data_IF_232857621219
#
_entry.id   IF_232857621219
#
_cell.length_a   1.000
_cell.length_b   1.000
_cell.length_c   1.000
_cell.angle_alpha   90.00
_cell.angle_beta   90.00
_cell.angle_gamma   90.00
#
_symmetry.space_group_name_H-M   'P 1'
#
loop_
_entity.id
_entity.type
_entity.pdbx_description
1 polymer ?
#
# COMPACT_ATOMS: atom_id res chain seq x y z
N UNK A 1 -25.40 100.44 -7.69
CA UNK A 1 -24.38 99.45 -8.50
C UNK A 1 -23.46 98.61 -7.92
N UNK A 2 -23.30 97.45 -8.16
CA UNK A 2 -22.68 96.59 -7.58
C UNK A 2 -23.70 95.05 -7.24
N UNK A 3 -24.14 94.02 -7.85
CA UNK A 3 -24.39 92.79 -7.89
C UNK A 3 -22.91 92.20 -7.35
N UNK A 4 -23.44 90.60 -6.77
CA UNK A 4 -22.57 90.16 -6.37
C UNK A 4 -21.77 89.56 -5.08
N UNK A 5 -21.29 88.56 -4.89
CA UNK A 5 -21.86 87.03 -4.82
C UNK A 5 -21.41 86.56 -3.14
N UNK A 6 -23.06 85.48 -3.07
CA UNK A 6 -23.07 84.26 -1.58
C UNK A 6 -21.87 83.15 -2.30
N UNK A 7 -20.39 83.06 -1.86
CA UNK A 7 -19.96 82.00 -2.12
C UNK A 7 -20.08 81.23 -0.98
N UNK A 8 -21.08 80.21 -1.18
CA UNK A 8 -20.64 79.00 -0.74
C UNK A 8 -19.38 77.95 -0.34
N UNK A 9 -18.75 78.17 0.72
CA UNK A 9 -17.80 77.00 0.56
C UNK A 9 -18.46 75.81 1.10
N UNK A 10 -18.44 75.02 0.00
CA UNK A 10 -18.93 73.53 0.06
C UNK A 10 -17.38 72.81 0.90
N UNK A 11 -17.51 72.73 1.85
CA UNK A 11 -15.96 71.73 2.49
C UNK A 11 -16.16 70.48 2.24
N UNK A 12 -15.88 69.81 0.91
CA UNK A 12 -15.76 68.57 0.50
C UNK A 12 -14.94 67.58 1.62
N UNK A 13 -15.78 66.68 2.53
CA UNK A 13 -14.91 65.48 3.48
C UNK A 13 -15.04 64.42 2.81
N UNK A 14 -13.47 64.83 2.48
CA UNK A 14 -13.34 62.74 2.31
C UNK A 14 -13.27 62.28 2.95
N UNK A 15 -14.17 61.53 3.31
CA UNK A 15 -14.31 59.97 4.26
C UNK A 15 -12.99 59.38 3.33
N UNK A 16 -12.19 59.15 3.78
CA UNK A 16 -11.51 57.80 3.41
C UNK A 16 -11.79 56.77 4.53
N UNK A 17 -12.54 55.86 3.96
CA UNK A 17 -12.75 54.86 5.21
C UNK A 17 -11.91 53.83 5.33
N UNK A 18 -10.90 54.00 6.34
CA UNK A 18 -10.33 53.24 6.95
C UNK A 18 -10.61 52.15 7.84
N UNK A 19 -11.62 51.07 7.35
CA UNK A 19 -11.55 49.80 8.10
C UNK A 19 -10.85 49.39 8.97
N UNK A 20 -10.87 49.83 10.79
CA UNK A 20 -10.09 49.25 11.26
C UNK A 20 -10.33 47.72 11.80
N UNK A 21 -9.25 47.08 10.57
CA UNK A 21 -10.03 45.51 10.81
C UNK A 21 -9.50 45.17 12.69
N UNK A 22 -9.94 44.52 13.28
CA UNK A 22 -10.11 44.09 14.87
C UNK A 22 -8.79 42.81 14.74
N UNK A 23 -7.61 42.74 15.78
CA UNK A 23 -6.58 41.72 15.21
C UNK A 23 -7.34 40.19 15.33
N UNK A 24 -7.58 39.43 14.25
CA UNK A 24 -8.06 38.03 14.77
C UNK A 24 -6.94 36.91 15.24
N UNK A 25 -7.04 36.51 16.26
CA UNK A 25 -6.33 35.81 17.11
C UNK A 25 -7.30 34.65 16.95
N UNK A 26 -6.20 33.39 16.63
CA UNK A 26 -6.45 32.22 15.97
C UNK A 26 -5.56 31.01 17.67
N UNK A 27 -6.58 30.32 18.11
CA UNK A 27 -5.59 29.42 19.05
C UNK A 27 -6.27 27.41 18.73
N UNK A 28 -5.46 26.96 18.68
CA UNK A 28 -5.13 25.51 18.16
C UNK A 28 -4.81 24.96 19.06
N UNK A 29 -5.48 23.23 19.72
CA UNK A 29 -4.86 22.81 21.09
C UNK A 29 -5.07 21.58 20.25
N UNK A 30 -3.74 20.93 20.11
CA UNK A 30 -3.62 20.01 19.68
C UNK A 30 -2.72 18.84 20.90
N UNK A 31 -3.62 17.45 21.04
CA UNK A 31 -3.24 16.41 22.10
C UNK A 31 -2.36 15.52 21.35
N UNK A 32 -1.52 15.31 22.00
CA UNK A 32 -0.63 13.83 21.50
C UNK A 32 -0.51 12.84 22.30
N UNK A 33 -0.54 11.55 22.39
CA UNK A 33 -0.34 10.58 23.46
C UNK A 33 0.66 9.64 23.32
N UNK A 34 1.61 9.41 23.68
CA UNK A 34 3.06 8.65 23.42
C UNK A 34 2.62 7.05 24.59
N UNK A 35 2.77 5.92 24.22
CA UNK A 35 3.07 4.87 25.13
C UNK A 35 4.60 4.48 24.95
N UNK A 36 4.99 4.49 26.06
CA UNK A 36 6.46 4.07 26.28
C UNK A 36 6.69 2.51 26.65
N UNK A 37 7.40 1.44 26.22
CA UNK A 37 7.63 0.27 26.37
C UNK A 37 9.31 0.30 27.60
N UNK A 38 9.15 -0.10 28.79
CA UNK A 38 10.72 -0.39 29.36
C UNK A 38 10.33 -1.86 29.52
N UNK A 39 11.38 -2.76 28.99
CA UNK A 39 11.80 -3.95 29.57
C UNK A 39 12.93 -4.33 29.40
N UNK A 40 13.33 -5.10 30.97
CA UNK A 40 14.68 -5.49 31.26
C UNK A 40 14.68 -6.95 31.56
N UNK A 41 15.66 -7.57 30.21
CA UNK A 41 15.88 -8.76 29.85
C UNK A 41 16.49 -9.75 30.88
N UNK A 42 16.00 -10.65 31.83
CA UNK A 42 16.98 -11.13 32.63
C UNK A 42 17.57 -12.42 31.54
N UNK A 43 19.19 -12.24 32.00
CA UNK A 43 19.62 -13.54 31.17
C UNK A 43 19.51 -14.73 32.07
N UNK A 44 19.13 -15.64 32.08
CA UNK A 44 18.99 -16.69 32.31
C UNK A 44 17.50 -17.40 32.12
N UNK A 45 17.07 -18.84 31.87
CA UNK A 45 16.51 -19.46 31.22
C UNK A 45 15.47 -19.75 32.17
N UNK A 46 15.34 -19.17 33.21
CA UNK A 46 13.80 -19.40 33.81
C UNK A 46 12.98 -18.48 34.73
N UNK A 47 13.86 -17.51 34.47
CA UNK A 47 12.57 -15.91 34.61
C UNK A 47 11.87 -15.34 33.95
N UNK A 48 10.90 -15.37 33.81
CA UNK A 48 9.99 -13.97 33.44
C UNK A 48 10.17 -12.73 33.08
N UNK A 49 9.81 -12.39 31.73
CA UNK A 49 10.57 -11.01 31.56
C UNK A 49 9.37 -9.90 31.82
N UNK A 50 9.57 -9.18 32.66
CA UNK A 50 8.87 -8.23 33.07
C UNK A 50 8.91 -6.90 32.06
N UNK A 51 8.01 -6.55 31.51
CA UNK A 51 7.93 -4.84 30.48
C UNK A 51 6.72 -4.20 31.47
N UNK A 52 7.41 -3.04 31.74
CA UNK A 52 6.36 -1.88 31.77
C UNK A 52 6.53 -0.93 31.00
N UNK A 53 4.76 -1.05 30.96
CA UNK A 53 3.84 0.04 29.95
C UNK A 53 3.71 1.61 30.55
N UNK A 54 4.43 2.80 30.03
CA UNK A 54 3.95 4.23 30.37
C UNK A 54 3.31 5.09 29.86
N UNK A 55 1.84 5.60 29.72
CA UNK A 55 1.39 6.79 29.04
C UNK A 55 1.92 7.97 28.98
N UNK A 56 2.38 8.60 28.22
CA UNK A 56 2.53 10.05 28.82
C UNK A 56 1.43 10.65 27.56
N UNK A 57 0.82 11.45 27.59
CA UNK A 57 -0.21 12.57 27.04
C UNK A 57 0.73 14.20 27.30
N UNK A 58 0.75 14.93 25.98
CA UNK A 58 1.75 16.04 25.29
C UNK A 58 0.15 16.69 25.06
N UNK A 59 -0.37 18.06 25.78
CA UNK A 59 -1.03 19.11 25.25
C UNK A 59 -0.13 20.37 24.65
N UNK A 60 -0.23 20.74 23.48
CA UNK A 60 0.17 21.32 22.88
C UNK A 60 -1.11 22.85 22.47
N UNK A 61 -0.89 23.66 22.96
CA UNK A 61 -2.08 25.26 22.83
C UNK A 61 -0.75 26.16 22.13
N UNK A 62 -0.97 26.21 20.29
CA UNK A 62 -0.56 26.86 19.60
C UNK A 62 -1.85 28.49 19.50
N UNK A 63 -1.30 29.58 20.20
CA UNK A 63 -2.36 30.63 19.65
C UNK A 63 -1.32 32.04 18.54
N UNK A 64 -2.15 32.18 17.54
CA UNK A 64 -1.33 33.05 16.57
C UNK A 64 -2.48 34.32 17.17
N UNK A 65 -1.86 35.30 17.08
CA UNK A 65 -1.94 36.98 17.28
C UNK A 65 -1.54 37.77 16.34
N UNK A 66 -2.02 38.57 15.33
CA UNK A 66 -1.35 39.11 14.02
C UNK A 66 -0.35 38.96 13.41
N UNK A 67 -0.04 37.71 13.25
CA UNK A 67 1.17 37.53 12.58
C UNK A 67 1.88 36.59 13.34
N UNK A 68 2.32 36.85 15.27
CA UNK A 68 2.93 36.17 15.69
C UNK A 68 2.51 35.16 16.60
N UNK A 69 3.24 34.23 16.67
CA UNK A 69 2.60 32.59 16.99
C UNK A 69 3.59 32.29 18.44
N UNK A 70 2.52 31.77 19.56
CA UNK A 70 3.00 31.67 20.69
C UNK A 70 2.96 30.33 21.05
N UNK A 71 3.55 29.32 21.54
CA UNK A 71 3.40 27.60 21.91
C UNK A 71 3.41 27.56 23.28
N UNK A 72 2.61 26.65 24.19
CA UNK A 72 2.52 26.34 24.91
C UNK A 72 2.54 24.85 25.20
N UNK A 73 3.38 23.92 25.92
CA UNK A 73 2.91 22.89 25.66
C UNK A 73 3.39 21.91 27.26
N UNK A 74 2.16 21.08 27.53
CA UNK A 74 2.74 20.36 28.62
C UNK A 74 2.23 18.97 28.64
N UNK A 75 2.89 18.59 29.37
CA UNK A 75 2.59 16.75 29.19
C UNK A 75 2.65 16.48 30.55
N UNK A 76 1.82 15.03 30.70
CA UNK A 76 1.10 14.20 32.19
C UNK A 76 1.30 13.16 31.60
N UNK A 77 1.64 12.06 32.75
CA UNK A 77 1.42 10.64 32.73
C UNK A 77 0.30 10.01 32.94
N UNK A 78 -0.45 9.87 32.36
CA UNK A 78 -1.66 9.36 32.38
C UNK A 78 -1.97 7.81 32.78
N UNK A 79 -1.13 7.08 32.83
CA UNK A 79 -0.95 5.42 33.28
C UNK A 79 0.09 4.94 33.28
N UNK A 80 0.28 3.58 34.22
CA UNK A 80 1.48 2.60 34.43
C UNK A 80 1.37 1.42 34.62
N UNK A 81 1.52 0.24 34.00
CA UNK A 81 1.18 -1.14 34.26
C UNK A 81 2.70 -1.80 33.81
N UNK A 82 2.58 -2.96 34.36
CA UNK A 82 3.72 -4.05 34.29
C UNK A 82 3.30 -5.14 34.31
N UNK A 83 3.25 -5.93 33.44
CA UNK A 83 3.05 -7.46 32.70
C UNK A 83 4.24 -7.78 32.97
N UNK A 84 3.83 -9.65 33.33
CA UNK A 84 4.95 -11.12 33.49
C UNK A 84 4.89 -11.70 32.64
N UNK A 85 5.18 -12.47 31.97
CA UNK A 85 4.77 -13.52 30.74
C UNK A 85 5.28 -14.51 30.98
N UNK A 86 4.70 -15.74 31.20
CA UNK A 86 5.80 -16.98 31.47
C UNK A 86 5.50 -17.94 30.33
N UNK A 87 6.44 -18.77 29.87
CA UNK A 87 6.31 -20.15 28.82
C UNK A 87 6.37 -21.33 29.08
N UNK A 88 5.82 -22.18 28.34
CA UNK A 88 5.96 -23.47 28.82
C UNK A 88 6.17 -24.37 27.31
N UNK A 89 6.63 -25.29 27.03
CA UNK A 89 7.12 -26.18 25.94
C UNK A 89 6.47 -27.67 26.45
N UNK A 90 5.87 -27.94 25.26
CA UNK A 90 5.30 -29.74 25.37
C UNK A 90 6.28 -30.34 23.89
N UNK A 91 6.44 -31.45 24.15
CA UNK A 91 7.00 -32.22 23.18
C UNK A 91 6.11 -33.23 22.43
N UNK A 92 6.36 -33.31 20.85
CA UNK A 92 5.97 -34.67 20.56
C UNK A 92 6.63 -35.71 19.69
N UNK A 93 6.25 -37.03 19.76
CA UNK A 93 7.05 -38.18 19.39
C UNK A 93 6.55 -38.78 18.02
N UNK A 94 7.30 -39.27 16.87
CA UNK A 94 7.03 -39.87 16.01
C UNK A 94 8.00 -41.02 15.92
N UNK A 95 7.16 -42.37 15.58
CA UNK A 95 7.62 -43.76 15.56
C UNK A 95 7.86 -44.39 13.80
N UNK A 96 9.29 -44.69 13.99
CA UNK A 96 9.72 -45.16 12.46
C UNK A 96 9.25 -46.63 12.04
N UNK A 97 9.10 -46.96 10.89
CA UNK A 97 8.88 -48.51 10.75
C UNK A 97 9.86 -48.54 9.00
N UNK A 98 10.35 -50.17 8.93
CA UNK A 98 11.36 -50.23 7.75
C UNK A 98 10.88 -51.07 7.17
N UNK A 99 11.49 -51.75 5.95
CA UNK A 99 11.18 -52.22 4.87
C UNK A 99 11.94 -52.39 3.97
N UNK A 100 12.49 -54.08 3.79
CA UNK A 100 13.90 -54.28 3.05
C UNK A 100 13.60 -54.68 1.64
N UNK A 101 14.60 -54.53 1.01
CA UNK A 101 15.11 -55.07 -0.21
C UNK A 101 14.89 -56.17 -1.12
N UNK A 102 14.88 -56.34 -2.28
CA UNK A 102 15.69 -56.93 -3.59
C UNK A 102 15.46 -56.88 -4.80
N UNK A 103 16.65 -56.38 -5.90
CA UNK A 103 17.24 -57.36 -6.42
C UNK A 103 16.57 -57.74 -7.98
N UNK A 104 17.58 -57.42 -8.70
CA UNK A 104 17.71 -57.42 -10.29
C UNK A 104 17.55 -58.67 -11.03
N UNK A 105 17.23 -58.89 -12.31
CA UNK A 105 17.35 -59.54 -13.44
C UNK A 105 17.27 -59.60 -14.95
N UNK A 106 18.35 -60.07 -15.55
CA UNK A 106 18.42 -59.51 -16.69
C UNK A 106 17.52 -61.08 -17.77
N UNK A 107 16.90 -61.06 -19.21
CA UNK A 107 16.96 -61.38 -20.26
C UNK A 107 16.25 -61.52 -21.07
N UNK A 108 16.50 -61.05 -22.40
CA UNK A 108 15.58 -61.34 -23.72
C UNK A 108 16.07 -62.28 -24.81
N UNK A 109 15.92 -62.50 -25.96
CA UNK A 109 14.44 -62.53 -26.51
C UNK A 109 14.27 -64.08 -27.12
N UNK A 110 12.60 -64.40 -27.64
CA UNK A 110 12.26 -64.63 -28.62
C UNK A 110 10.94 -64.41 -29.25
N UNK A 111 11.47 -64.48 -30.98
CA UNK A 111 10.57 -63.51 -31.96
C UNK A 111 9.39 -64.09 -32.13
N UNK A 112 8.47 -63.62 -32.70
CA UNK A 112 7.48 -63.48 -33.85
C UNK A 112 6.87 -62.37 -34.25
N UNK A 113 6.37 -62.53 -35.40
CA UNK A 113 6.34 -61.26 -36.15
C UNK A 113 5.54 -60.84 -36.69
N UNK A 114 4.28 -60.05 -36.46
CA UNK A 114 2.91 -59.74 -37.72
C UNK A 114 3.29 -58.45 -37.57
N UNK A 115 3.49 -57.94 -39.22
CA UNK A 115 3.21 -56.88 -39.41
C UNK A 115 1.95 -55.67 -39.06
N UNK A 116 2.24 -55.02 -38.51
CA UNK A 116 1.22 -54.09 -38.21
C UNK A 116 1.52 -52.10 -38.10
N UNK A 117 1.01 -51.94 -39.30
CA UNK A 117 1.33 -50.18 -39.72
C UNK A 117 1.79 -49.59 -37.79
N UNK A 118 2.44 -49.12 -37.93
CA UNK A 118 2.58 -47.18 -36.94
C UNK A 118 1.51 -46.75 -37.22
N UNK A 119 0.51 -46.92 -36.55
CA UNK A 119 -0.77 -45.93 -36.27
C UNK A 119 0.00 -44.43 -35.49
N UNK A 120 0.79 -43.51 -36.05
CA UNK A 120 0.95 -42.62 -35.22
C UNK A 120 -0.16 -41.85 -34.22
N UNK A 121 0.01 -42.59 -33.12
CA UNK A 121 -0.61 -41.99 -31.83
C UNK A 121 -0.20 -40.47 -31.78
N UNK A 122 -0.48 -39.46 -32.58
CA UNK A 122 -0.36 -37.99 -32.42
C UNK A 122 -0.60 -37.92 -30.35
N UNK A 123 0.29 -37.56 -29.66
CA UNK A 123 -0.31 -37.38 -28.70
C UNK A 123 -0.87 -35.78 -29.12
N UNK A 124 -2.31 -35.61 -28.38
CA UNK A 124 -2.80 -34.60 -28.23
C UNK A 124 -2.02 -33.50 -27.74
N UNK A 125 -1.62 -32.58 -28.85
CA UNK A 125 -0.60 -31.34 -28.48
C UNK A 125 -0.96 -30.86 -27.04
N UNK A 126 -0.07 -30.49 -26.65
CA UNK A 126 -0.70 -30.47 -24.81
C UNK A 126 -1.58 -29.02 -25.02
N UNK A 127 -2.75 -29.35 -24.40
CA UNK A 127 -3.47 -28.47 -24.57
C UNK A 127 -2.49 -26.84 -23.91
N UNK A 128 -1.96 -25.74 -24.81
CA UNK A 128 -1.15 -24.94 -24.67
C UNK A 128 -1.86 -24.39 -23.22
N UNK A 129 -1.58 -24.24 -22.08
CA UNK A 129 -0.77 -23.91 -20.81
C UNK A 129 -2.02 -22.55 -21.07
N UNK A 130 -2.72 -22.49 -20.18
CA UNK A 130 -3.88 -21.48 -20.35
C UNK A 130 -2.88 -20.52 -20.04
N UNK A 131 -3.20 -19.27 -21.72
CA UNK A 131 -2.34 -17.97 -21.72
C UNK A 131 -2.20 -16.66 -20.63
N UNK A 132 -1.73 -16.60 -19.70
CA UNK A 132 -1.78 -15.99 -18.87
C UNK A 132 -2.91 -14.70 -18.86
N UNK A 133 -3.97 -14.98 -18.01
CA UNK A 133 -4.84 -14.82 -17.90
C UNK A 133 -5.06 -13.17 -16.86
N UNK A 134 -4.12 -12.80 -16.75
CA UNK A 134 -3.65 -11.39 -16.31
C UNK A 134 -2.60 -10.54 -16.11
N UNK A 135 -2.74 -9.10 -16.14
CA UNK A 135 -1.57 -8.12 -16.59
C UNK A 135 -2.47 -7.71 -17.61
N UNK A 136 -3.11 -8.00 -18.21
CA UNK A 136 -3.74 -7.57 -19.82
C UNK A 136 -4.79 -6.61 -19.82
N UNK A 137 -4.41 -5.01 -20.51
CA UNK A 137 -5.43 -4.24 -20.36
C UNK A 137 -6.14 -4.17 -22.05
N UNK A 138 -7.38 -3.76 -22.23
CA UNK A 138 -8.33 -3.87 -23.16
C UNK A 138 -7.89 -2.15 -23.93
N UNK A 139 -7.85 -1.26 -22.48
CA UNK A 139 -7.88 -0.12 -23.30
C UNK A 139 -6.80 0.72 -23.85
N UNK A 140 -6.24 1.23 -24.77
CA UNK A 140 -5.70 1.95 -25.75
C UNK A 140 -4.61 2.79 -25.08
N UNK A 141 -3.02 2.86 -25.64
CA UNK A 141 -2.39 3.46 -24.66
C UNK A 141 -2.82 4.83 -25.51
N UNK A 142 -2.69 5.75 -24.63
CA UNK A 142 -2.48 7.50 -24.31
C UNK A 142 -1.27 7.41 -23.83
N UNK A 143 -0.11 8.25 -23.76
CA UNK A 143 1.18 8.06 -23.11
C UNK A 143 1.08 9.70 -22.88
N UNK A 144 1.23 9.89 -21.71
CA UNK A 144 1.57 10.72 -20.77
C UNK A 144 2.92 10.43 -19.87
N UNK A 145 3.79 11.77 -19.54
CA UNK A 145 4.92 11.79 -18.83
C UNK A 145 4.46 12.86 -18.03
N UNK A 146 5.07 12.36 -16.59
CA UNK A 146 4.88 13.15 -15.92
C UNK A 146 3.18 12.51 -14.86
N UNK A 147 2.82 12.16 -13.50
CA UNK A 147 1.87 12.18 -13.29
C UNK A 147 0.52 12.15 -13.54
N UNK A 148 -0.56 11.65 -13.37
CA UNK A 148 -1.89 12.16 -13.75
C UNK A 148 -2.69 11.45 -14.10
N UNK A 149 -4.09 12.17 -14.21
CA UNK A 149 -5.50 11.16 -14.49
C UNK A 149 -5.17 9.70 -15.35
N UNK A 150 -5.63 8.50 -14.62
CA UNK A 150 -5.85 7.63 -15.59
C UNK A 150 -7.22 7.88 -16.83
N UNK A 151 -6.77 7.22 -18.35
CA UNK A 151 -8.66 6.73 -18.42
C UNK A 151 -9.17 5.82 -18.43
N UNK A 152 -10.13 5.70 -18.85
CA UNK A 152 -11.04 4.37 -18.17
C UNK A 152 -10.32 2.90 -18.39
N UNK A 153 -10.21 2.25 -17.56
CA UNK A 153 -9.96 0.76 -17.93
C UNK A 153 -8.15 0.56 -17.87
N UNK A 154 -7.60 1.86 -17.76
CA UNK A 154 -6.13 2.18 -17.76
C UNK A 154 -5.43 0.83 -16.87
N UNK A 155 -5.53 0.63 -15.63
CA UNK A 155 -5.58 -0.64 -14.83
C UNK A 155 -6.96 -1.18 -14.06
N UNK A 156 -7.20 -1.95 -14.86
CA UNK A 156 -8.75 -2.31 -14.25
C UNK A 156 -8.17 -3.89 -13.30
N UNK A 157 -7.45 -3.76 -12.88
CA UNK A 157 -6.73 -4.59 -11.39
C UNK A 157 -7.21 -3.59 -10.04
N UNK A 158 -6.73 -2.36 -10.39
CA UNK A 158 -6.87 -1.29 -9.50
C UNK A 158 -8.36 -1.16 -8.78
N UNK A 159 -8.13 -0.96 -7.32
CA UNK A 159 -9.41 -1.18 -6.62
C UNK A 159 -9.30 -0.68 -5.47
N UNK A 160 -10.52 0.30 -5.08
CA UNK A 160 -10.49 1.11 -4.08
C UNK A 160 -11.08 0.49 -2.58
N UNK A 161 -9.99 0.23 -1.76
CA UNK A 161 -10.57 -0.33 -0.40
C UNK A 161 -11.50 0.50 0.47
N UNK A 162 -12.29 0.32 0.39
CA UNK A 162 -13.81 1.22 1.24
C UNK A 162 -13.56 1.06 3.00
N UNK A 163 -13.47 1.63 3.45
CA UNK A 163 -13.33 1.58 4.58
C UNK A 163 -15.25 2.20 5.10
N UNK A 164 -16.43 0.88 5.56
CA UNK A 164 -17.67 1.75 5.18
C UNK A 164 -18.21 1.58 3.94
N UNK A 165 -18.19 3.32 3.20
CA UNK A 165 -18.44 3.71 2.11
C UNK A 165 -17.68 4.70 1.64
N UNK A 166 -16.38 5.16 2.21
CA UNK A 166 -15.36 5.85 2.35
C UNK A 166 -14.14 5.16 1.72
N UNK A 167 -13.12 5.67 0.76
CA UNK A 167 -12.10 5.13 0.01
C UNK A 167 -10.60 5.58 1.00
N UNK A 168 -10.41 4.64 1.54
CA UNK A 168 -9.80 4.58 2.65
C UNK A 168 -7.97 3.93 1.93
N UNK A 169 -7.89 3.03 1.27
CA UNK A 169 -6.71 2.21 0.85
C UNK A 169 -6.20 1.94 -0.10
N UNK A 170 -5.67 1.82 -1.44
CA UNK A 170 -5.99 1.23 -2.67
C UNK A 170 -5.86 -0.74 -2.21
N UNK A 171 -5.85 -1.32 -3.65
CA UNK A 171 -5.65 -2.57 -3.25
C UNK A 171 -5.17 -2.85 -5.19
N UNK A 172 -5.39 -4.33 -5.34
CA UNK A 172 -5.10 -4.66 -6.68
C UNK A 172 -5.82 -5.93 -6.43
N UNK A 173 -6.53 -6.15 -7.96
CA UNK A 173 -6.87 -7.73 -7.86
C UNK A 173 -6.44 -8.81 -8.32
N UNK A 174 -5.99 -9.90 -7.62
CA UNK A 174 -5.12 -10.74 -8.36
C UNK A 174 -6.05 -12.33 -8.71
N UNK A 175 -6.88 -12.50 -8.20
CA UNK A 175 -7.70 -13.41 -8.50
C UNK A 175 -9.74 -13.10 -8.26
N UNK A 176 -10.12 -14.02 -9.14
CA UNK A 176 -11.92 -13.37 -9.09
C UNK A 176 -12.13 -13.33 -7.38
N UNK A 177 -11.76 -13.84 -6.46
CA UNK A 177 -11.75 -13.80 -5.21
C UNK A 177 -10.89 -12.72 -4.32
N UNK A 178 -9.57 -12.53 -4.73
CA UNK A 178 -8.69 -11.89 -3.83
C UNK A 178 -8.20 -10.67 -4.55
N UNK A 179 -8.08 -9.72 -3.61
CA UNK A 179 -7.63 -8.49 -3.34
C UNK A 179 -6.29 -8.65 -2.53
N UNK A 180 -5.50 -7.83 -3.07
CA UNK A 180 -4.35 -7.36 -2.68
C UNK A 180 -3.92 -6.24 -1.79
N UNK A 181 -3.66 -6.00 -0.60
CA UNK A 181 -3.52 -4.59 -0.21
C UNK A 181 -2.59 -4.76 1.05
N UNK A 182 -2.06 -3.59 1.41
CA UNK A 182 -1.25 -3.41 2.79
C UNK A 182 -2.23 -3.69 4.21
N UNK A 183 -1.09 -4.54 4.90
CA UNK A 183 -1.82 -4.69 6.21
C UNK A 183 -2.09 -3.63 7.10
N UNK A 184 -1.43 -2.79 7.48
CA UNK A 184 -1.32 -1.79 8.19
C UNK A 184 -2.92 -0.90 7.43
N UNK A 185 -3.41 -1.10 6.61
CA UNK A 185 -4.85 -0.84 6.11
C UNK A 185 -6.06 -1.56 6.84
N UNK A 186 -5.60 -3.02 7.41
CA UNK A 186 -7.22 -3.80 7.60
C UNK A 186 -6.59 -4.42 8.49
N UNK A 187 -5.36 -4.39 9.41
CA UNK A 187 -5.42 -5.27 10.79
C UNK A 187 -6.26 -4.65 12.40
N UNK A 188 -6.92 -3.24 11.74
CA UNK A 188 -7.44 -2.70 12.42
C UNK A 188 -9.03 -2.81 12.93
N UNK A 189 -9.23 -3.59 11.53
CA UNK A 189 -11.27 -3.85 11.65
C UNK A 189 -12.02 -5.01 10.87
N UNK A 190 -12.27 -5.37 11.03
CA UNK A 190 -13.39 -6.73 10.97
C UNK A 190 -13.18 -6.81 9.54
N UNK A 191 -13.40 -7.86 8.63
CA UNK A 191 -14.05 -7.73 7.52
C UNK A 191 -15.41 -7.47 6.89
N UNK A 192 -16.09 -7.19 7.79
CA UNK A 192 -17.61 -6.80 7.61
C UNK A 192 -17.82 -4.89 7.24
N UNK A 193 -16.59 -4.13 7.80
CA UNK A 193 -16.38 -2.84 7.69
C UNK A 193 -15.80 -2.83 6.31
N UNK A 194 -15.09 -3.58 5.54
CA UNK A 194 -14.48 -3.34 4.31
C UNK A 194 -15.72 -4.19 3.02
N UNK A 195 -15.30 -3.15 2.05
CA UNK A 195 -16.31 -3.60 0.95
C UNK A 195 -15.11 -2.21 -0.40
N UNK A 196 -14.85 -3.75 -1.54
CA UNK A 196 -14.42 -3.23 -2.46
C UNK A 196 -15.01 -3.19 -3.84
N UNK A 197 -14.27 -1.60 -4.01
CA UNK A 197 -15.01 -0.82 -5.36
C UNK A 197 -14.39 -1.14 -6.24
N UNK A 198 -14.53 -1.82 -7.42
CA UNK A 198 -13.79 -2.54 -8.37
C UNK A 198 -14.16 -1.68 -9.96
N UNK A 199 -13.33 -1.52 -10.55
CA UNK A 199 -13.54 -0.98 -12.21
C UNK A 199 -14.11 0.89 -12.02
N UNK A 200 -13.76 1.05 -11.08
CA UNK A 200 -13.99 2.96 -11.06
C UNK A 200 -12.86 3.58 -11.31
N UNK A 201 -13.49 4.12 -12.44
CA UNK A 201 -11.96 5.58 -12.44
C UNK A 201 -12.51 7.09 -11.39
N UNK A 202 -13.69 6.72 -10.89
CA UNK A 202 -13.90 8.55 -10.54
C UNK A 202 -15.03 7.56 -9.06
N UNK A 203 -13.88 7.76 -7.82
CA UNK A 203 -14.94 7.15 -6.72
C UNK A 203 -15.60 8.02 -6.08
N UNK A 204 -15.82 9.21 -6.72
CA UNK A 204 -17.07 10.10 -6.19
C UNK A 204 -18.50 9.68 -6.79
N UNK A 205 -18.49 9.26 -8.05
CA UNK A 205 -19.36 8.92 -8.46
C UNK A 205 -20.29 7.45 -8.17
N UNK A 206 -21.49 7.21 -7.89
CA UNK A 206 -22.28 6.18 -7.39
C UNK A 206 -23.05 5.81 -8.92
N UNK A 207 -22.36 4.92 -9.65
CA UNK A 207 -23.32 5.11 -10.87
C UNK A 207 -22.68 3.95 -11.74
N UNK A 208 -21.44 4.34 -12.21
CA UNK A 208 -20.42 2.97 -13.80
C UNK A 208 -21.34 1.57 -13.42
N UNK A 209 -21.32 1.73 -12.39
CA UNK A 209 -22.10 -0.04 -12.17
C UNK A 209 -22.93 0.09 -10.93
N UNK A 210 -24.03 -1.47 -10.93
CA UNK A 210 -25.04 -1.68 -10.18
C UNK A 210 -24.15 -2.78 -9.30
N UNK A 211 -23.05 -3.33 -9.36
CA UNK A 211 -22.49 -4.36 -8.42
C UNK A 211 -21.39 -3.46 -7.96
N UNK A 212 -20.99 -2.20 -7.73
CA UNK A 212 -19.83 -1.57 -7.60
C UNK A 212 -19.04 -1.96 -6.06
N UNK A 213 -19.71 -2.22 -5.31
CA UNK A 213 -18.89 -2.98 -3.61
C UNK A 213 -18.96 -3.75 -3.45
N UNK A 214 -18.10 -4.51 -3.56
CA UNK A 214 -18.19 -6.01 -2.92
C UNK A 214 -17.96 -6.06 -1.68
N UNK A 215 -18.72 -6.97 -0.97
CA UNK A 215 -18.28 -7.08 0.69
C UNK A 215 -17.77 -8.19 0.83
N UNK A 216 -16.02 -7.67 1.42
CA UNK A 216 -15.03 -8.65 2.24
C UNK A 216 -15.75 -9.71 3.15
N UNK A 217 -15.36 -10.88 2.97
CA UNK A 217 -15.52 -11.92 3.95
C UNK A 217 -14.65 -12.54 5.18
N UNK A 218 -13.28 -12.08 4.34
CA UNK A 218 -11.96 -12.53 5.48
C UNK A 218 -10.83 -11.46 5.09
N UNK A 219 -10.23 -11.63 5.94
CA UNK A 219 -9.01 -10.26 6.07
C UNK A 219 -7.76 -11.67 6.31
N UNK A 220 -6.68 -11.82 5.62
CA UNK A 220 -5.51 -12.58 6.14
C UNK A 220 -4.46 -11.48 6.17
N UNK A 221 -4.16 -11.25 6.86
CA UNK A 221 -2.78 -10.27 7.35
C UNK A 221 -1.89 -11.06 7.59
N UNK A 222 -0.46 -10.40 6.83
CA UNK A 222 0.88 -11.33 6.70
C UNK A 222 1.17 -11.49 8.18
N UNK A 223 1.61 -12.90 8.43
CA UNK A 223 1.60 -13.17 9.98
C UNK A 223 3.29 -12.44 10.81
N UNK A 224 4.12 -12.11 9.74
CA UNK A 224 5.31 -11.30 10.25
C UNK A 224 5.41 -9.67 10.47
N UNK A 225 3.85 -9.44 9.73
CA UNK A 225 3.73 -7.71 9.99
C UNK A 225 3.81 -7.32 11.25
N UNK A 226 4.63 -6.20 10.97
CA UNK A 226 4.50 -5.13 12.23
C UNK A 226 5.69 -5.89 13.05
N UNK A 227 6.81 -6.67 12.54
CA UNK A 227 8.29 -7.49 13.15
C UNK A 227 9.40 -7.06 12.15
N UNK A 228 10.20 -6.68 12.50
CA UNK A 228 11.11 -5.88 13.76
C UNK A 228 10.47 -4.88 13.73
N UNK A 229 9.35 -3.98 12.79
CA UNK A 229 9.13 -2.65 12.81
C UNK A 229 8.01 -2.55 12.37
N UNK A 230 7.25 -1.12 12.77
CA UNK A 230 5.71 -1.14 12.47
C UNK A 230 5.46 -1.41 11.03
N UNK A 231 6.16 -0.93 10.11
CA UNK A 231 5.52 -1.64 8.53
C UNK A 231 6.50 -2.41 8.37
N UNK A 232 6.82 -3.82 9.00
CA UNK A 232 7.92 -4.62 8.02
C UNK A 232 6.56 -5.59 7.74
N UNK A 233 7.13 -6.29 6.94
CA UNK A 233 5.89 -7.02 5.96
C UNK A 233 4.38 -6.92 5.73
N UNK A 234 4.61 -5.54 5.31
CA UNK A 234 3.31 -5.06 5.60
C UNK A 234 2.21 -5.33 4.09
N UNK A 235 1.69 -6.75 4.38
CA UNK A 235 0.76 -7.42 3.50
C UNK A 235 -0.18 -7.55 3.81
N UNK A 236 -1.61 -7.86 3.00
CA UNK A 236 -2.89 -8.20 3.37
C UNK A 236 -3.46 -8.76 2.19
N UNK A 237 -4.26 -9.78 2.60
CA UNK A 237 -5.18 -10.18 1.41
C UNK A 237 -6.64 -10.18 1.41
N UNK A 238 -7.64 -9.94 0.73
CA UNK A 238 -9.06 -9.61 1.15
C UNK A 238 -9.56 -10.30 0.28
N UNK A 239 -10.30 -11.81 0.98
CA UNK A 239 -10.99 -12.92 0.34
C UNK A 239 -12.59 -11.46 -0.03
N UNK A 240 -12.96 -11.90 -1.37
CA UNK A 240 -14.37 -11.35 -1.41
C UNK A 240 -15.73 -12.54 -0.91
N UNK A 241 -16.88 -11.93 -0.68
CA UNK A 241 -17.72 -12.45 -0.44
C UNK A 241 -18.39 -13.80 -1.66
N UNK A 242 -18.18 -12.53 -2.77
CA UNK A 242 -18.47 -13.43 -4.08
C UNK A 242 -17.70 -13.10 -5.12
N UNK A 243 -17.39 -13.80 -6.28
CA UNK A 243 -17.16 -13.49 -7.85
C UNK A 243 -16.59 -12.29 -8.09
N UNK A 244 -15.44 -12.11 -8.83
CA UNK A 244 -15.78 -10.96 -9.95
C UNK A 244 -15.62 -11.46 -11.18
N UNK A 245 -16.65 -10.33 -11.84
CA UNK A 245 -17.15 -10.64 -13.46
C UNK A 245 -15.58 -9.75 -13.76
N UNK A 246 -15.07 -10.80 -14.51
CA UNK A 246 -13.49 -10.31 -15.28
C UNK A 246 -14.26 -9.49 -16.74
N UNK A 247 -13.81 -8.26 -17.32
CA UNK A 247 -14.45 -7.34 -18.25
C UNK A 247 -13.07 -6.35 -18.67
N UNK A 248 -13.24 -5.23 -19.51
CA UNK A 248 -12.48 -4.54 -20.06
C UNK A 248 -12.16 -3.83 -18.79
N UNK A 249 -12.68 -3.38 -17.80
CA UNK A 249 -12.88 -2.40 -16.42
C UNK A 249 -12.07 -3.48 -14.93
N UNK A 250 -12.10 -4.83 -14.92
CA UNK A 250 -12.00 -5.55 -13.77
C UNK A 250 -11.24 -6.76 -14.26
N UNK A 251 -9.85 -6.84 -14.36
CA UNK A 251 -8.72 -7.92 -14.41
C UNK A 251 -7.82 -8.32 -13.35
N UNK A 252 -7.24 -9.23 -13.47
CA UNK A 252 -6.35 -9.67 -12.08
C UNK A 252 -4.53 -9.19 -12.73
N UNK A 253 -4.10 -8.61 -11.60
CA UNK A 253 -2.53 -8.43 -12.38
C UNK A 253 -1.62 -9.36 -12.15
N UNK A 254 -0.66 -10.14 -13.02
CA UNK A 254 -0.10 -10.64 -12.55
C UNK A 254 0.60 -10.66 -11.18
N UNK A 255 1.41 -12.02 -10.11
CA UNK A 255 2.04 -12.04 -9.46
C UNK A 255 3.65 -11.75 -9.90
N UNK A 256 4.90 -11.29 -9.54
CA UNK A 256 5.96 -10.81 -10.27
C UNK A 256 6.41 -12.09 -10.22
N UNK A 257 7.50 -12.50 -11.06
CA UNK A 257 9.01 -13.08 -11.21
C UNK A 257 9.73 -13.69 -10.24
N UNK A 258 9.76 -13.79 -8.78
CA UNK A 258 10.84 -13.87 -8.00
C UNK A 258 12.39 -13.35 -8.15
N UNK A 259 12.57 -14.00 -9.78
CA UNK A 259 13.73 -14.03 -10.52
C UNK A 259 13.81 -12.70 -10.90
N UNK A 260 12.82 -11.53 -11.61
CA UNK A 260 13.28 -10.66 -12.36
C UNK A 260 13.74 -9.26 -11.70
N UNK A 261 14.83 -9.35 -12.67
CA UNK A 261 15.33 -8.33 -12.18
C UNK A 261 14.60 -6.41 -12.09
N UNK A 262 14.67 -5.87 -11.19
CA UNK A 262 13.74 -4.87 -11.01
C UNK A 262 14.44 -3.10 -11.01
N UNK A 263 15.55 -3.37 -10.72
CA UNK A 263 16.82 -1.90 -10.21
C UNK A 263 16.46 -0.99 -11.75
N UNK A 264 16.70 -0.19 -11.58
CA UNK A 264 16.84 0.95 -12.87
C UNK A 264 15.38 0.84 -13.64
N UNK A 265 14.50 0.40 -13.42
CA UNK A 265 13.52 0.17 -14.22
C UNK A 265 12.71 1.42 -13.71
N UNK A 266 11.43 1.38 -15.07
CA UNK A 266 10.31 2.57 -14.65
C UNK A 266 9.14 1.77 -14.23
N UNK A 267 8.34 1.62 -12.62
CA UNK A 267 7.31 1.63 -12.47
C UNK A 267 6.24 2.58 -12.04
N UNK A 268 4.90 2.37 -12.11
CA UNK A 268 3.95 3.06 -11.88
C UNK A 268 3.24 2.75 -11.07
N UNK A 269 3.04 3.46 -9.84
CA UNK A 269 2.16 3.84 -8.89
C UNK A 269 0.94 4.30 -9.00
N UNK A 270 0.31 3.88 -8.78
CA UNK A 270 -1.41 3.91 -9.12
C UNK A 270 -2.06 3.83 -8.10
N UNK A 271 -3.32 4.83 -7.88
CA UNK A 271 -3.86 5.25 -6.58
C UNK A 271 -5.28 6.49 -6.71
N UNK A 272 -5.34 6.83 -5.39
CA UNK A 272 -6.70 7.90 -5.15
C UNK A 272 -6.06 8.21 -3.73
N UNK A 273 -4.73 8.86 -3.71
CA UNK A 273 -4.14 9.20 -2.45
C UNK A 273 -3.61 10.76 -2.78
N UNK A 274 -3.65 11.70 -1.79
CA UNK A 274 -3.24 13.29 -2.19
C UNK A 274 -2.36 13.21 -3.04
N UNK A 275 -2.54 14.50 -4.24
CA UNK A 275 -2.34 14.74 -4.93
C UNK A 275 -0.89 15.46 -4.59
N UNK A 276 -0.74 16.32 -3.32
CA UNK A 276 0.49 16.54 -2.90
C UNK A 276 0.40 16.57 -1.26
N UNK A 277 1.93 16.56 -0.99
CA UNK A 277 1.40 16.77 0.97
C UNK A 277 1.09 18.00 1.73
N UNK A 278 0.93 18.86 1.11
CA UNK A 278 0.68 20.04 1.60
C UNK A 278 -0.70 20.95 1.81
N UNK A 279 -1.44 20.44 0.19
CA UNK A 279 -3.10 20.55 -0.20
C UNK A 279 -3.45 19.59 0.65
N UNK A 280 -3.06 18.34 0.32
CA UNK A 280 -4.03 17.28 1.34
C UNK A 280 -5.29 16.80 0.01
N UNK A 281 -5.10 17.61 -1.25
CA UNK A 281 -6.36 17.17 -2.13
C UNK A 281 -6.21 15.56 -1.79
N UNK A 282 -7.39 14.80 -2.07
CA UNK A 282 -8.01 13.49 -2.68
C UNK A 282 -8.46 13.83 -3.98
N UNK A 283 -8.08 13.34 -5.20
CA UNK A 283 -8.53 13.39 -6.10
C UNK A 283 -9.58 12.22 -6.41
N UNK A 284 -10.59 12.32 -7.00
CA UNK A 284 -12.13 11.51 -6.99
C UNK A 284 -11.35 10.45 -7.84
N UNK A 285 -10.45 11.53 -9.42
CA UNK A 285 -10.29 10.32 -10.12
C UNK A 285 -8.92 9.54 -9.98
N UNK A 286 -9.06 8.29 -10.53
CA UNK A 286 -7.20 7.59 -10.13
C UNK A 286 -6.50 7.57 -11.07
N UNK A 287 -5.28 8.40 -10.25
CA UNK A 287 -4.16 8.86 -10.62
C UNK A 287 -3.06 7.58 -10.86
N UNK A 288 -1.95 7.99 -11.62
CA UNK A 288 -0.69 7.08 -12.12
C UNK A 288 0.47 8.13 -11.56
N UNK A 289 1.39 7.38 -11.38
CA UNK A 289 2.52 8.18 -11.24
C UNK A 289 3.75 6.93 -12.44
N UNK A 290 4.83 7.68 -12.49
CA UNK A 290 6.13 6.63 -13.09
C UNK A 290 7.11 7.12 -12.53
N UNK A 291 7.70 6.21 -11.61
CA UNK A 291 8.73 6.44 -10.80
C UNK A 291 10.01 5.50 -11.19
N UNK A 292 11.13 5.43 -10.89
CA UNK A 292 12.59 4.49 -10.71
C UNK A 292 12.37 3.80 -9.76
N UNK A 293 12.93 2.47 -9.94
CA UNK A 293 13.39 1.95 -8.82
C UNK A 293 14.30 1.50 -8.41
N UNK A 294 14.63 1.97 -6.87
CA UNK A 294 16.22 2.48 -6.88
C UNK A 294 16.30 0.41 -6.22
N UNK A 295 17.79 0.61 -6.37
CA UNK A 295 18.64 -0.17 -5.35
C UNK A 295 18.30 -0.02 -3.67
N UNK A 296 17.86 -0.96 -2.94
CA UNK A 296 17.91 -0.85 -1.52
C UNK A 296 19.07 0.03 -0.74
N UNK A 297 20.32 -0.40 -0.90
CA UNK A 297 21.60 0.42 -0.39
C UNK A 297 21.46 1.93 -0.43
N UNK A 298 20.79 2.17 -1.75
CA UNK A 298 20.88 3.47 -2.35
C UNK A 298 19.58 4.42 -1.79
N UNK A 299 18.58 3.85 -1.50
CA UNK A 299 17.54 4.04 -0.70
C UNK A 299 17.62 4.09 0.78
N UNK A 300 18.75 3.35 1.18
CA UNK A 300 19.47 3.14 2.55
C UNK A 300 20.09 4.65 2.63
N UNK A 301 20.98 4.73 1.76
CA UNK A 301 21.93 6.01 1.93
C UNK A 301 21.18 7.20 1.65
N UNK A 302 19.95 7.48 1.19
CA UNK A 302 19.27 8.75 1.02
C UNK A 302 18.98 8.84 1.92
N UNK A 303 17.64 7.93 2.85
CA UNK A 303 16.79 8.07 4.22
C UNK A 303 18.16 8.62 5.01
N UNK A 304 19.26 7.86 5.17
CA UNK A 304 20.06 8.30 6.03
C UNK A 304 20.96 9.27 6.08
N UNK A 305 21.18 10.18 4.84
CA UNK A 305 21.38 11.19 4.63
C UNK A 305 20.51 12.80 5.36
N UNK A 306 19.12 12.55 5.32
CA UNK A 306 18.32 13.42 5.67
C UNK A 306 17.39 12.91 6.58
N UNK A 307 17.59 11.61 7.56
CA UNK A 307 16.76 11.43 8.26
C UNK A 307 17.57 10.30 9.62
N UNK A 308 19.00 10.96 9.86
CA UNK A 308 19.97 10.60 10.76
C UNK A 308 19.98 8.67 10.65
N UNK A 309 19.20 7.79 9.51
CA UNK A 309 19.68 7.01 9.77
C UNK A 309 17.93 6.05 10.72
N UNK A 310 17.49 6.68 11.03
CA UNK A 310 16.00 6.18 11.92
C UNK A 310 15.13 5.63 10.81
N UNK A 311 14.97 5.57 9.59
CA UNK A 311 14.57 4.82 9.10
C UNK A 311 15.00 3.73 8.35
N UNK A 312 15.37 2.47 8.75
CA UNK A 312 15.58 1.03 7.81
C UNK A 312 15.25 0.34 6.79
N UNK A 313 16.15 0.21 5.76
CA UNK A 313 15.03 -0.37 4.81
C UNK A 313 15.99 -2.12 4.70
N UNK A 314 14.57 -2.55 4.17
CA UNK A 314 14.82 -4.62 4.25
C UNK A 314 14.51 -4.74 3.28
N UNK A 315 14.97 -5.81 2.88
CA UNK A 315 15.22 -6.62 1.52
C UNK A 315 13.57 -7.18 1.28
N UNK A 316 12.50 -6.77 2.23
CA UNK A 316 11.37 -7.51 2.01
C UNK A 316 10.90 -6.36 1.76
N UNK A 317 11.22 -4.79 1.61
CA UNK A 317 10.80 -3.45 0.96
C UNK A 317 11.29 -3.56 -0.60
N UNK A 318 11.04 -2.60 -1.29
CA UNK A 318 11.66 -1.64 -2.35
C UNK A 318 11.26 -0.34 -2.04
N UNK A 319 12.08 0.56 -2.62
CA UNK A 319 12.01 1.53 -2.77
C UNK A 319 11.99 2.29 -4.05
N UNK A 320 10.96 3.19 -4.81
CA UNK A 320 11.12 3.54 -5.81
C UNK A 320 10.62 5.37 -5.59
N UNK A 321 11.32 5.85 -6.33
CA UNK A 321 11.28 7.57 -6.30
C UNK A 321 12.33 8.36 -6.69
N UNK A 322 12.14 9.59 -7.15
CA UNK A 322 13.35 10.48 -7.70
C UNK A 322 14.17 11.14 -6.73
N UNK A 323 15.84 11.06 -6.79
CA UNK A 323 16.61 12.00 -6.06
C UNK A 323 16.17 13.22 -5.28
N UNK A 324 15.60 13.90 -6.43
CA UNK A 324 14.74 15.23 -6.39
C UNK A 324 13.73 15.43 -5.65
N UNK A 325 12.95 14.30 -5.38
CA UNK A 325 11.84 13.97 -5.13
C UNK A 325 10.16 14.26 -6.12
N UNK A 326 9.96 15.00 -5.98
CA UNK A 326 8.04 15.61 -6.26
C UNK A 326 7.38 14.76 -6.67
N UNK A 327 8.04 13.41 -7.27
CA UNK A 327 6.82 12.12 -7.98
C UNK A 327 7.16 11.41 -6.94
N UNK A 328 5.63 10.94 -6.41
CA UNK A 328 5.51 9.80 -5.07
C UNK A 328 4.55 9.30 -5.09
N UNK A 329 4.31 8.41 -4.47
CA UNK A 329 2.59 7.83 -3.91
C UNK A 329 2.61 8.82 -2.68
N UNK A 330 1.29 8.74 -2.26
CA UNK A 330 1.17 9.83 -1.04
C UNK A 330 -0.32 8.69 -0.18
N UNK A 331 -0.51 9.91 1.15
CA UNK A 331 -1.58 9.37 1.68
C UNK A 331 -3.07 9.33 0.82
N UNK A 332 -3.43 8.03 1.11
CA UNK A 332 -4.59 7.02 0.68
C UNK A 332 -4.72 5.94 -0.52
N UNK A 333 -2.67 6.51 -1.20
CA UNK A 333 -2.07 5.24 -1.77
C UNK A 333 -2.39 3.97 -0.83
N UNK A 334 -2.07 3.93 -0.27
CA UNK A 334 -1.75 2.90 1.07
C UNK A 334 -2.41 1.67 0.77
N UNK A 335 -1.78 0.29 0.61
CA UNK A 335 -2.30 -1.20 -0.30
C UNK A 335 -2.16 -0.72 -1.48
N UNK A 336 -2.35 0.26 -2.58
CA UNK A 336 -2.08 0.45 -3.95
C UNK A 336 -1.20 -0.42 -4.52
N UNK A 337 -1.35 -0.73 -6.02
CA UNK A 337 -0.36 -0.99 -6.21
C UNK A 337 0.81 -0.62 -7.25
N UNK A 338 2.43 -1.45 -7.36
CA UNK A 338 3.24 -0.68 -7.76
C UNK A 338 3.46 -1.46 -8.94
N UNK A 339 2.92 -1.42 -10.19
CA UNK A 339 3.28 -2.10 -11.30
C UNK A 339 4.36 -1.70 -12.76
N UNK A 340 5.08 -2.96 -12.89
CA UNK A 340 6.03 -2.82 -13.66
C UNK A 340 5.25 -3.29 -15.30
N UNK A 341 5.81 -2.48 -16.01
CA UNK A 341 5.19 -3.75 -17.54
C UNK A 341 6.28 -4.25 -18.05
N UNK A 342 6.34 -5.02 -18.78
CA UNK A 342 6.92 -6.10 -19.35
C UNK A 342 6.15 -6.77 -20.72
N UNK A 343 6.75 -6.34 -21.84
CA UNK A 343 5.91 -6.43 -23.38
C UNK A 343 4.58 -6.29 -23.13
N UNK A 344 4.07 -6.83 -22.97
CA UNK A 344 2.13 -6.59 -23.43
C UNK A 344 1.24 -7.32 -21.92
N UNK A 345 2.74 -7.50 -20.70
CA UNK A 345 1.96 -7.63 -19.46
C UNK A 345 2.02 -6.80 -18.49
N UNK A 346 1.55 -7.07 -17.08
CA UNK A 346 1.76 -6.25 -16.18
C UNK A 346 2.03 -7.11 -15.10
N UNK A 347 2.52 -6.82 -14.24
CA UNK A 347 3.21 -7.16 -12.57
C UNK A 347 2.94 -6.76 -11.54
N UNK A 348 2.51 -6.70 -10.29
CA UNK A 348 2.58 -6.38 -9.56
C UNK A 348 3.97 -6.49 -8.46
N UNK A 349 4.60 -5.27 -8.56
CA UNK A 349 6.32 -5.43 -7.47
C UNK A 349 6.12 -5.30 -6.39
N UNK A 350 5.17 -4.13 -6.30
CA UNK A 350 5.36 -3.72 -5.04
C UNK A 350 3.81 -3.74 -4.84
N UNK A 351 3.61 -3.00 -3.04
CA UNK A 351 2.36 -2.72 -2.61
C UNK A 351 2.91 -1.61 -1.76
N UNK A 352 2.26 -0.31 -2.18
CA UNK A 352 2.66 1.03 -0.92
C UNK A 352 2.41 0.75 0.22
N UNK A 353 3.02 0.90 1.40
CA UNK A 353 3.49 0.81 2.38
C UNK A 353 4.04 1.94 3.39
N UNK A 354 4.71 2.64 3.21
CA UNK A 354 5.64 3.49 4.07
C UNK A 354 6.21 4.55 3.75
N UNK A 355 6.43 5.98 4.12
CA UNK A 355 7.25 7.11 3.35
C UNK A 355 7.34 7.66 4.19
N UNK A 356 8.51 8.85 4.10
CA UNK A 356 8.12 9.96 5.52
C UNK A 356 8.04 11.42 4.29
N UNK A 357 6.41 12.13 4.40
CA UNK A 357 5.97 12.82 3.53
C UNK A 357 5.67 12.38 2.25
N UNK A 358 5.23 13.32 1.15
CA UNK A 358 5.43 12.64 -0.21
C UNK A 358 6.19 13.49 -1.42
N UNK A 359 7.25 12.93 -1.93
CA UNK A 359 7.80 13.78 -3.20
C UNK A 359 8.72 14.60 -2.53
N UNK A 360 8.96 14.49 -1.24
CA UNK A 360 10.49 15.17 -0.34
C UNK A 360 11.71 14.30 -1.36
N UNK A 361 13.00 15.81 -1.63
CA UNK A 361 14.24 15.08 -1.63
C UNK A 361 14.52 14.15 -0.54
N UNK A 362 15.29 13.13 -1.60
CA UNK A 362 16.06 12.00 -0.95
C UNK A 362 14.98 11.02 -0.30
N UNK A 363 13.76 11.28 0.01
CA UNK A 363 12.55 10.18 0.55
C UNK A 363 12.06 9.77 -0.50
N UNK A 364 12.28 8.75 -1.07
CA UNK A 364 11.72 8.06 -1.80
C UNK A 364 10.22 7.29 -0.91
N UNK A 365 9.09 6.82 -1.85
CA UNK A 365 8.29 5.94 -1.57
C UNK A 365 8.62 4.03 -0.84
N UNK A 366 8.49 3.62 0.14
CA UNK A 366 8.59 2.54 0.29
C UNK A 366 7.36 1.59 -0.04
N UNK A 367 7.60 0.47 -0.39
CA UNK A 367 6.71 -0.42 -0.69
C UNK A 367 7.03 -1.97 -0.38
N UNK A 368 6.39 -2.59 0.01
CA UNK A 368 6.37 -4.07 0.50
C UNK A 368 6.60 -4.68 -0.95
N UNK A 369 7.86 -5.72 -1.29
CA UNK A 369 8.46 -6.50 -2.28
C UNK A 369 7.70 -7.51 -2.72
N UNK A 370 7.03 -7.57 -3.49
CA UNK A 370 5.94 -8.75 -3.48
C UNK A 370 5.87 -9.72 -3.99
N UNK A 371 7.54 -10.26 -4.52
CA UNK A 371 8.54 -11.06 -4.98
C UNK A 371 8.78 -12.13 -3.96
N UNK A 372 9.16 -11.42 -2.66
CA UNK A 372 9.30 -12.41 -1.56
C UNK A 372 8.07 -13.05 -1.06
N UNK A 373 7.38 -12.18 -1.17
CA UNK A 373 5.31 -12.87 -0.11
C UNK A 373 4.83 -13.76 -1.34
N UNK A 374 5.17 -14.14 -2.64
CA UNK A 374 4.35 -15.25 -3.51
C UNK A 374 3.89 -16.25 -2.97
N UNK A 375 5.11 -16.59 -2.22
CA UNK A 375 4.85 -18.07 -1.62
C UNK A 375 3.53 -18.12 -0.23
N UNK A 376 3.50 -16.93 0.26
CA UNK A 376 2.73 -16.45 1.29
C UNK A 376 1.37 -16.36 0.37
N UNK A 377 0.92 -15.79 -0.25
CA UNK A 377 0.25 -15.49 -1.06
C UNK A 377 -0.63 -16.69 -1.82
N UNK A 378 0.51 -17.53 -2.17
CA UNK A 378 -0.12 -18.98 -3.07
C UNK A 378 -0.89 -19.38 -2.02
N UNK A 379 -0.02 -19.80 -0.75
CA UNK A 379 -0.78 -20.40 0.09
C UNK A 379 -2.13 -20.04 1.10
N UNK A 380 -2.11 -19.18 0.86
CA UNK A 380 -3.43 -18.51 1.65
C UNK A 380 -4.47 -18.26 0.33
N UNK A 381 -3.93 -18.25 -0.49
CA UNK A 381 -5.28 -17.79 -1.69
C UNK A 381 -5.51 -18.78 -3.17
N UNK A 382 -4.44 -20.07 -2.62
CA UNK A 382 -4.56 -21.45 -3.52
C UNK A 382 -4.18 -21.19 -5.31
N UNK A 383 -3.45 -20.15 -5.25
CA UNK A 383 -3.32 -19.25 -6.63
C UNK A 383 -2.18 -20.20 -7.19
N UNK A 384 -2.76 -20.80 -8.24
CA UNK A 384 -1.69 -21.87 -9.50
C UNK A 384 -1.15 -20.48 -10.31
N UNK A 385 -0.08 -20.60 -10.86
CA UNK A 385 0.81 -19.50 -11.98
C UNK A 385 0.99 -20.30 -13.39
#
# INVERSE_FOLDING_TARGET
MGVLLHSSVLVLFWFVGFTWSQPTSTTTVTTDTEVFFNGTHGTTTEDGANTTITVKTTVIEETTVSGQTTVVEKTTVTGQTTVTVETTIAEETTTVIPVTNSTDFTRSPKSATVAETPVLLSLPLQAAVPKRQCGRRFARNARIVGGGDTYEGEFPWAVSVRLLTTHYCGGAIITKYWILTAAHCVKRYSARYFRIRVGEKDISKDGFRPDVDIHVDEVSVHPGFGRPRRYSNDLALLRLKRPLSFDAYAQPICLPDPEQSLEGRNATAVGWGWMNEIQKVKPDVLQKVQVPILNNSVCAKWYADVYNGYVQIYDYQICAGFKEGKKDSCQGDSGGPLVLKDGDHFSIIGVVSAGVGCGREKLPGIYSRVSLFVPWIRQVTGLQV
#
